data_IF_037228487946
#
_entry.id   IF_037228487946
#
_cell.length_a   1.000
_cell.length_b   1.000
_cell.length_c   1.000
_cell.angle_alpha   90.00
_cell.angle_beta   90.00
_cell.angle_gamma   90.00
#
_symmetry.space_group_name_H-M   'P 1'
#
loop_
_entity.id
_entity.type
_entity.pdbx_description
1 polymer ?
#
# COMPACT_ATOMS: atom_id res chain seq x y z
N UNK A 1 -10.07 -0.82 -31.12
CA UNK A 1 -8.65 -0.69 -30.40
C UNK A 1 -9.03 1.30 -30.26
N UNK A 2 -8.83 1.60 -28.79
CA UNK A 2 -9.25 2.59 -28.14
C UNK A 2 -7.91 2.86 -27.41
N UNK A 3 -6.65 3.12 -27.79
CA UNK A 3 -5.48 3.15 -26.66
C UNK A 3 -5.99 4.88 -25.75
N UNK A 4 -6.25 4.14 -24.71
CA UNK A 4 -6.53 5.47 -23.50
C UNK A 4 -5.18 5.58 -22.96
N UNK A 5 -4.75 6.71 -23.71
CA UNK A 5 -3.63 7.49 -23.05
C UNK A 5 -3.84 7.86 -21.86
N UNK A 6 -3.30 7.36 -20.50
CA UNK A 6 -3.64 7.30 -19.27
C UNK A 6 -2.66 8.19 -18.82
N UNK A 7 -3.62 9.20 -18.05
CA UNK A 7 -2.87 10.38 -17.34
C UNK A 7 -1.73 10.37 -16.52
N UNK A 8 -0.57 11.01 -16.67
CA UNK A 8 0.39 11.30 -16.29
C UNK A 8 0.34 11.33 -15.15
N UNK A 9 -0.58 11.66 -14.07
CA UNK A 9 -0.69 11.07 -12.54
C UNK A 9 -0.86 9.51 -12.26
N UNK A 10 -1.27 8.66 -13.32
CA UNK A 10 -1.74 7.15 -13.14
C UNK A 10 -0.20 6.77 -13.01
N UNK A 11 0.69 7.15 -14.27
CA UNK A 11 2.17 6.60 -14.40
C UNK A 11 2.65 7.32 -13.42
N UNK A 12 2.38 7.75 -12.71
CA UNK A 12 3.47 8.50 -11.34
C UNK A 12 2.98 7.28 -10.11
N UNK A 13 1.74 6.89 -10.15
CA UNK A 13 1.31 5.83 -9.02
C UNK A 13 1.91 4.77 -9.39
N UNK A 14 1.98 4.41 -10.16
CA UNK A 14 2.12 2.95 -10.63
C UNK A 14 4.06 3.06 -10.32
N UNK A 15 4.67 3.79 -10.70
CA UNK A 15 6.13 3.97 -10.61
C UNK A 15 6.32 4.13 -8.77
N UNK A 16 5.80 4.69 -8.16
CA UNK A 16 5.55 4.51 -6.64
C UNK A 16 5.45 3.56 -6.44
N UNK A 17 4.25 2.57 -6.66
CA UNK A 17 3.90 1.13 -6.03
C UNK A 17 5.20 0.24 -6.80
N UNK A 18 5.79 0.31 -7.97
CA UNK A 18 6.89 -0.28 -8.18
C UNK A 18 8.05 -0.15 -7.04
N UNK A 19 8.32 1.26 -6.95
CA UNK A 19 9.16 1.34 -5.92
C UNK A 19 9.42 1.16 -4.94
N UNK A 20 8.08 1.06 -4.31
CA UNK A 20 8.02 0.44 -3.02
C UNK A 20 7.72 -0.99 -3.28
N UNK A 21 7.42 -1.57 -3.76
CA UNK A 21 7.78 -3.46 -4.26
C UNK A 21 9.02 -3.52 -3.48
N UNK A 22 10.19 -3.10 -4.71
CA UNK A 22 11.24 -3.39 -5.36
C UNK A 22 12.23 -2.99 -3.54
N UNK A 23 12.29 -1.92 -3.16
CA UNK A 23 12.55 -2.03 -1.78
C UNK A 23 11.70 -2.60 -0.70
N UNK A 24 10.75 -2.92 -0.80
CA UNK A 24 10.23 -4.41 0.26
C UNK A 24 11.09 -5.53 -0.28
N UNK A 25 10.83 -5.92 -1.26
CA UNK A 25 11.44 -7.11 -1.85
C UNK A 25 12.88 -7.23 -1.27
N UNK A 26 13.81 -6.45 -1.08
CA UNK A 26 14.94 -5.63 -0.99
C UNK A 26 15.22 -5.77 0.67
N UNK A 27 13.94 -5.93 0.92
CA UNK A 27 14.31 -5.67 2.95
C UNK A 27 13.63 -7.62 3.07
N UNK A 28 13.54 -8.31 2.13
CA UNK A 28 13.13 -9.76 2.10
C UNK A 28 12.02 -10.20 2.09
N UNK A 29 10.84 -9.14 2.27
CA UNK A 29 9.55 -9.57 2.33
C UNK A 29 8.79 -9.93 0.71
N UNK A 30 8.12 -10.93 0.56
CA UNK A 30 7.92 -11.74 -0.41
C UNK A 30 6.41 -10.99 -0.76
N UNK A 31 6.14 -10.75 -2.09
CA UNK A 31 4.88 -10.04 -2.46
C UNK A 31 3.62 -11.04 -2.90
N UNK A 32 2.39 -10.96 -2.05
CA UNK A 32 1.52 -11.73 -2.45
C UNK A 32 0.32 -11.25 -3.70
N UNK A 33 0.39 -10.32 -3.48
CA UNK A 33 -0.49 -9.23 -4.45
C UNK A 33 -0.77 -7.76 -4.61
N UNK A 34 -0.74 -7.24 -5.68
CA UNK A 34 -0.46 -5.86 -6.53
C UNK A 34 -1.89 -5.37 -6.42
N UNK A 35 -2.16 -3.89 -5.82
CA UNK A 35 -4.00 -3.51 -6.47
C UNK A 35 -5.10 -4.09 -6.10
N UNK A 36 -4.91 -5.20 -4.91
CA UNK A 36 -6.14 -5.86 -4.74
C UNK A 36 -7.50 -4.82 -4.62
N UNK A 37 -8.82 -5.21 -5.12
CA UNK A 37 -9.87 -4.53 -5.60
C UNK A 37 -11.46 -5.20 -4.51
N UNK A 38 -11.85 -5.37 -4.07
CA UNK A 38 -13.13 -5.71 -3.76
C UNK A 38 -13.91 -4.25 -3.28
N UNK A 39 -15.59 -5.10 -3.15
CA UNK A 39 -16.51 -3.72 -2.55
C UNK A 39 -16.12 -2.85 -1.43
N UNK A 40 -15.63 -3.51 -0.95
CA UNK A 40 -14.91 -2.76 0.70
C UNK A 40 -13.66 -1.47 0.46
N UNK A 41 -13.45 -1.71 -0.83
CA UNK A 41 -12.04 -1.04 -0.83
C UNK A 41 -10.85 -1.34 -1.81
N UNK A 42 -9.86 -0.94 -1.45
CA UNK A 42 -8.54 -1.36 -2.27
C UNK A 42 -7.50 -0.96 -1.68
N UNK A 43 -6.30 -2.05 -1.91
CA UNK A 43 -5.43 -2.32 -1.03
C UNK A 43 -3.84 -2.11 -2.31
N UNK A 44 -3.04 -1.51 -1.80
CA UNK A 44 -2.07 -1.25 -3.26
C UNK A 44 -0.76 -2.42 -2.82
N UNK A 45 -0.52 -3.22 -1.95
CA UNK A 45 0.60 -4.04 -1.90
C UNK A 45 0.29 -4.89 -0.49
N UNK A 46 -0.09 -6.13 -1.33
CA UNK A 46 -0.33 -7.35 -0.10
C UNK A 46 1.34 -8.17 0.11
N UNK A 47 2.05 -7.98 1.00
CA UNK A 47 3.37 -8.63 1.21
C UNK A 47 2.89 -9.86 2.69
N UNK A 48 4.30 -10.68 2.31
CA UNK A 48 4.59 -11.63 3.43
C UNK A 48 5.79 -11.41 3.68
N UNK A 49 5.52 -11.36 5.48
CA UNK A 49 7.31 -11.24 5.88
C UNK A 49 6.64 -12.32 7.28
N UNK A 50 7.39 -13.48 7.12
CA UNK A 50 7.53 -14.58 7.82
C UNK A 50 5.98 -15.08 7.67
N UNK A 51 5.10 -14.91 8.87
CA UNK A 51 4.05 -15.51 9.31
C UNK A 51 3.30 -14.27 9.34
N UNK A 52 3.61 -13.07 9.31
CA UNK A 52 2.79 -11.93 9.04
C UNK A 52 2.56 -11.55 7.66
N UNK A 53 0.89 -11.48 7.32
CA UNK A 53 0.26 -10.81 6.09
C UNK A 53 0.56 -9.17 6.28
N UNK A 54 0.90 -8.75 5.35
CA UNK A 54 1.69 -7.07 5.65
C UNK A 54 0.72 -6.29 4.42
N UNK A 55 -0.16 -5.63 4.90
CA UNK A 55 -0.56 -4.61 4.12
C UNK A 55 -0.32 -3.25 4.20
N UNK A 56 0.27 -2.79 2.63
CA UNK A 56 1.18 -1.71 2.78
C UNK A 56 0.07 -0.57 1.38
N UNK A 57 0.39 0.64 2.31
CA UNK A 57 -0.50 1.42 1.70
C UNK A 57 1.01 2.33 1.27
N UNK A 58 0.69 2.76 -0.31
CA UNK A 58 1.78 3.53 -0.90
C UNK A 58 1.53 4.99 -1.27
N UNK A 59 2.33 5.95 -0.81
CA UNK A 59 1.81 7.30 -0.81
C UNK A 59 2.62 8.15 -1.97
N UNK A 60 2.70 8.97 -2.37
CA UNK A 60 3.06 9.79 -3.62
C UNK A 60 3.04 11.26 -2.43
N UNK A 61 4.26 11.90 -2.22
CA UNK A 61 4.22 12.93 -1.89
C UNK A 61 4.25 14.43 -2.81
N UNK A 62 3.32 15.24 -2.78
CA UNK A 62 3.60 15.96 -3.56
C UNK A 62 4.20 17.65 -3.12
N UNK A 63 4.61 17.46 -1.50
CA UNK A 63 5.42 18.10 -0.78
C UNK A 63 5.46 18.07 0.77
N UNK A 64 6.81 18.44 1.05
CA UNK A 64 6.89 18.17 1.95
C UNK A 64 6.34 19.19 3.54
N UNK A 65 5.32 20.05 3.33
CA UNK A 65 5.09 21.61 3.97
C UNK A 65 3.58 20.73 4.46
N UNK A 66 2.75 19.48 4.39
CA UNK A 66 1.75 19.41 4.85
C UNK A 66 1.80 18.00 5.43
N UNK A 67 1.78 17.56 6.98
CA UNK A 67 1.35 16.44 7.35
C UNK A 67 2.21 15.34 7.43
N UNK A 68 2.39 14.46 8.44
CA UNK A 68 3.02 13.46 7.95
C UNK A 68 2.23 11.96 7.55
N UNK A 69 3.01 11.30 6.86
CA UNK A 69 2.58 10.22 6.03
C UNK A 69 1.34 9.40 6.54
N UNK A 70 1.18 9.48 8.05
CA UNK A 70 0.23 8.68 8.83
C UNK A 70 -0.69 9.76 8.66
N UNK A 71 -0.59 10.81 8.98
CA UNK A 71 -1.53 12.40 8.73
C UNK A 71 -2.41 11.78 7.74
N UNK A 72 -2.20 11.56 6.43
CA UNK A 72 -2.71 11.48 4.88
C UNK A 72 -3.49 9.28 5.13
N UNK A 73 -3.12 9.13 5.68
CA UNK A 73 -3.93 7.86 6.22
C UNK A 73 -4.77 8.42 7.58
N UNK A 74 -5.92 8.77 7.21
CA UNK A 74 -7.46 9.36 7.60
C UNK A 74 -8.02 8.50 7.95
N UNK A 75 -8.86 8.38 9.36
CA UNK A 75 -9.56 7.23 9.93
C UNK A 75 -10.34 6.52 9.13
N UNK A 76 -11.25 7.42 8.23
CA UNK A 76 -11.91 6.81 7.03
C UNK A 76 -11.13 5.99 6.04
N UNK A 77 -9.66 6.11 5.82
CA UNK A 77 -9.05 5.73 5.28
C UNK A 77 -8.12 3.87 5.85
N UNK A 78 -8.48 4.37 7.02
CA UNK A 78 -7.66 3.05 7.52
C UNK A 78 -8.76 1.72 7.89
N UNK A 79 -10.31 2.74 7.99
CA UNK A 79 -11.23 1.98 8.41
C UNK A 79 -12.38 1.19 6.88
N UNK A 80 -11.50 1.47 5.57
CA UNK A 80 -11.64 1.20 4.32
C UNK A 80 -10.64 0.29 3.80
N UNK A 81 -8.95 0.67 4.26
CA UNK A 81 -8.15 -0.63 4.13
C UNK A 81 -8.25 -1.60 5.03
N UNK A 82 -8.66 -1.85 6.35
CA UNK A 82 -8.95 -2.66 7.60
C UNK A 82 -10.50 -3.64 6.69
N UNK A 83 -11.40 -2.93 6.43
CA UNK A 83 -12.11 -4.14 5.87
C UNK A 83 -12.22 -4.58 4.59
N UNK A 84 -11.40 -4.01 3.27
CA UNK A 84 -10.85 -4.58 2.83
C UNK A 84 -9.84 -6.26 2.46
N UNK A 85 -8.88 -5.79 3.95
CA UNK A 85 -8.34 -7.22 4.37
C UNK A 85 -8.78 -8.05 4.94
N UNK A 86 -10.02 -7.38 5.59
CA UNK A 86 -10.74 -8.38 6.28
C UNK A 86 -11.49 -9.70 5.15
N UNK A 87 -12.29 -8.27 4.25
CA UNK A 87 -12.63 -9.49 2.46
C UNK A 87 -11.81 -10.42 2.52
N UNK A 88 -10.24 -9.62 1.84
CA UNK A 88 -9.07 -10.79 1.82
C UNK A 88 -8.57 -11.90 2.33
N UNK A 89 -8.38 -11.61 3.64
CA UNK A 89 -8.71 -13.08 4.38
C UNK A 89 -9.86 -14.11 4.83
N UNK A 90 -10.75 -13.64 4.71
CA UNK A 90 -12.00 -14.58 4.35
C UNK A 90 -12.46 -14.95 3.48
N UNK A 91 -12.05 -14.19 1.87
CA UNK A 91 -11.88 -15.32 0.78
C UNK A 91 -11.03 -15.98 0.67
N UNK A 92 -9.87 -15.63 0.99
CA UNK A 92 -8.47 -16.91 0.38
C UNK A 92 -7.90 -17.46 2.35
N UNK A 93 -9.14 -17.56 2.85
CA UNK A 93 -8.71 -18.38 4.43
C UNK A 93 -7.42 -18.23 5.14
N UNK A 94 -7.29 -17.10 5.34
CA UNK A 94 -5.72 -17.03 5.68
C UNK A 94 -5.50 -16.94 6.77
N UNK A 95 -5.34 -17.47 8.07
CA UNK A 95 -4.77 -17.20 9.14
C UNK A 95 -3.65 -17.07 9.98
N UNK A 96 -3.42 -15.37 9.75
CA UNK A 96 -1.75 -15.03 9.68
C UNK A 96 -2.37 -13.95 10.33
N UNK A 97 -1.00 -13.48 11.35
CA UNK A 97 -0.86 -12.30 12.15
C UNK A 97 -1.03 -10.94 11.14
N UNK A 98 -2.05 -9.70 11.01
CA UNK A 98 -2.01 -8.99 10.01
C UNK A 98 -1.29 -7.51 10.20
N UNK A 99 -0.28 -7.24 9.89
CA UNK A 99 0.68 -5.86 10.13
C UNK A 99 -0.20 -4.84 8.92
N UNK A 100 -0.82 -3.55 9.41
CA UNK A 100 -0.49 -2.30 8.20
C UNK A 100 0.61 -1.22 8.46
N UNK A 101 0.75 -1.24 6.99
CA UNK A 101 2.33 -0.44 6.93
C UNK A 101 1.87 1.03 6.00
N UNK A 102 2.78 1.67 5.76
CA UNK A 102 2.72 2.86 5.08
C UNK A 102 4.24 3.37 4.35
N UNK A 103 4.33 2.89 3.28
CA UNK A 103 5.41 3.77 2.41
C UNK A 103 5.01 5.54 1.56
N UNK A 104 6.26 5.97 2.35
CA UNK A 104 5.70 7.16 1.77
C UNK A 104 6.60 7.25 0.89
N UNK A 105 6.87 8.33 -0.39
CA UNK A 105 7.54 8.52 -1.32
C UNK A 105 7.73 9.62 -1.61
N UNK A 106 8.76 10.11 -1.55
CA UNK A 106 8.96 11.97 -1.26
C UNK A 106 9.54 12.47 -3.46
N UNK A 107 9.42 13.43 -3.56
CA UNK A 107 9.31 13.65 -5.34
C UNK A 107 10.86 13.99 -5.46
N UNK A 108 11.96 13.54 -4.65
CA UNK A 108 13.39 12.87 -4.89
C UNK A 108 13.35 11.71 -4.82
N UNK A 109 11.99 10.95 -4.83
CA UNK A 109 12.34 9.26 -4.75
C UNK A 109 12.91 8.51 -3.72
N UNK A 110 13.07 9.41 -2.69
CA UNK A 110 13.53 9.27 -0.66
C UNK A 110 11.84 8.72 -0.22
N UNK A 111 12.48 7.63 0.29
CA UNK A 111 11.47 5.99 0.70
C UNK A 111 11.53 6.38 2.73
N UNK A 112 10.24 6.53 2.78
CA UNK A 112 10.20 6.03 3.98
C UNK A 112 9.00 4.97 4.82
N UNK A 113 10.03 4.05 4.96
CA UNK A 113 8.69 2.91 5.66
C UNK A 113 8.25 2.87 7.01
N UNK A 114 7.34 3.44 7.10
CA UNK A 114 6.73 3.05 8.34
C UNK A 114 5.68 1.82 8.61
N UNK A 115 6.05 0.77 9.43
CA UNK A 115 5.59 -0.27 10.60
C UNK A 115 4.58 -0.20 11.35
N UNK A 116 3.78 -0.98 11.74
CA UNK A 116 2.73 -0.54 12.16
C UNK A 116 1.99 0.57 12.22
N UNK A 117 1.85 1.22 10.97
CA UNK A 117 1.14 2.40 11.16
C UNK A 117 -0.21 2.81 11.80
N UNK A 118 -1.21 1.67 12.03
CA UNK A 118 -2.00 1.62 12.36
C UNK A 118 -2.69 0.21 12.77
N UNK A 119 -3.91 0.01 13.43
CA UNK A 119 -4.43 -1.11 13.56
C UNK A 119 -5.71 -1.42 13.76
#
# INVERSE_FOLDING_TARGET
MFNKIRAAHLNRGDQAEQQALDFLVKQGLRLVERNYRCRRGELDLIMQDRQTLVIVEVRLRRSNQYGGALESITARKQSRIIAATEHYIMSHRINSAIRFDVIAISGDHSLNWIQNAFH
#
